data_IF_898574148486
#
_entry.id   IF_898574148486
#
_cell.length_a   1.000
_cell.length_b   1.000
_cell.length_c   1.000
_cell.angle_alpha   90.00
_cell.angle_beta   90.00
_cell.angle_gamma   90.00
#
_symmetry.space_group_name_H-M   'P 1'
#
loop_
_entity.id
_entity.type
_entity.pdbx_description
1 polymer ?
#
# COMPACT_ATOMS: atom_id res chain seq x y z
N UNK A 1 29.40 -15.05 -8.34
CA UNK A 1 28.01 -15.69 -7.95
C UNK A 1 27.43 -15.88 -6.36
N UNK A 2 28.01 -14.38 -6.01
CA UNK A 2 27.24 -13.59 -4.40
C UNK A 2 26.52 -12.58 -4.71
N UNK A 3 26.32 -11.99 -6.22
CA UNK A 3 25.64 -10.92 -6.61
C UNK A 3 24.26 -11.51 -6.21
N UNK A 4 24.09 -12.46 -7.03
CA UNK A 4 22.43 -13.41 -7.22
C UNK A 4 21.88 -13.75 -5.72
N UNK A 5 22.68 -14.27 -5.07
CA UNK A 5 21.73 -14.49 -3.90
C UNK A 5 21.96 -13.49 -3.07
N UNK A 6 22.60 -12.54 -2.84
CA UNK A 6 22.27 -10.83 -2.09
C UNK A 6 20.68 -10.47 -2.66
N UNK A 7 20.71 -10.23 -4.21
CA UNK A 7 19.71 -9.75 -5.17
C UNK A 7 18.09 -10.10 -4.30
N UNK A 8 18.45 -11.41 -4.41
CA UNK A 8 17.63 -12.18 -3.80
C UNK A 8 16.91 -12.03 -2.70
N UNK A 9 17.85 -11.99 -1.41
CA UNK A 9 17.40 -11.62 -0.33
C UNK A 9 17.11 -10.68 0.15
N UNK A 10 17.79 -9.68 -1.00
CA UNK A 10 17.08 -8.14 -0.69
C UNK A 10 15.64 -7.75 -1.41
N UNK A 11 14.86 -8.35 -2.40
CA UNK A 11 13.79 -8.89 -2.61
C UNK A 11 12.68 -9.12 -1.84
N UNK A 12 13.04 -10.79 -1.20
CA UNK A 12 12.55 -11.39 -0.28
C UNK A 12 12.18 -9.93 0.81
N UNK A 13 12.89 -9.63 1.37
CA UNK A 13 12.64 -8.18 1.91
C UNK A 13 11.73 -7.17 2.40
N UNK A 14 12.20 -6.67 0.75
CA UNK A 14 11.61 -5.49 0.13
C UNK A 14 10.00 -5.94 0.09
N UNK A 15 9.96 -7.32 -0.44
CA UNK A 15 8.45 -7.77 -0.59
C UNK A 15 8.02 -8.22 0.80
N UNK A 16 8.58 -8.71 1.92
CA UNK A 16 8.07 -9.09 2.83
C UNK A 16 7.79 -7.29 4.13
N UNK A 17 8.51 -7.03 3.43
CA UNK A 17 8.20 -5.17 4.32
C UNK A 17 6.81 -4.74 3.62
N UNK A 18 6.89 -4.42 2.09
CA UNK A 18 5.62 -4.35 1.28
C UNK A 18 4.14 -5.21 1.84
N UNK A 19 4.88 -6.43 2.07
CA UNK A 19 3.14 -7.36 2.45
C UNK A 19 2.84 -6.54 4.37
N UNK A 20 3.87 -6.85 4.79
CA UNK A 20 3.66 -6.24 6.03
C UNK A 20 2.92 -4.32 6.57
N UNK A 21 3.33 -3.76 5.63
CA UNK A 21 3.29 -2.89 5.43
C UNK A 21 1.89 -2.37 4.64
N UNK A 22 1.19 -3.61 3.90
CA UNK A 22 0.01 -3.01 3.01
C UNK A 22 -1.42 -3.67 3.95
N UNK A 23 -0.78 -4.49 4.66
CA UNK A 23 -1.81 -5.47 5.55
C UNK A 23 -1.76 -4.73 6.52
N UNK A 24 -0.64 -3.96 7.12
CA UNK A 24 -1.33 -2.90 8.85
C UNK A 24 -1.40 -1.84 8.21
N UNK A 25 -1.44 -1.29 7.14
CA UNK A 25 -2.11 0.15 6.80
C UNK A 25 -3.90 -0.49 6.08
N UNK A 26 -3.76 -1.28 5.79
CA UNK A 26 -5.42 -1.73 5.15
C UNK A 26 -5.97 -2.16 6.44
N UNK A 27 -5.76 -3.03 7.50
CA UNK A 27 -5.69 -3.50 8.34
C UNK A 27 -6.38 -1.98 9.58
N UNK A 28 -5.54 -1.09 9.40
CA UNK A 28 -5.15 0.22 10.25
C UNK A 28 -6.88 1.04 9.90
N UNK A 29 -6.47 1.63 8.19
CA UNK A 29 -7.86 1.86 7.93
C UNK A 29 -9.28 1.39 8.06
N UNK A 30 -9.40 0.16 7.72
CA UNK A 30 -11.07 -0.44 8.44
C UNK A 30 -11.12 -0.30 9.48
N UNK A 31 -9.91 -0.39 10.68
CA UNK A 31 -9.96 -0.16 12.13
C UNK A 31 -10.57 0.89 12.19
N UNK A 32 -10.03 2.56 11.53
CA UNK A 32 -10.69 3.54 11.91
C UNK A 32 -11.37 3.71 10.75
N UNK A 33 -12.11 3.29 9.72
CA UNK A 33 -13.53 3.53 9.67
C UNK A 33 -14.05 3.30 10.38
N UNK A 34 -14.11 2.13 10.87
CA UNK A 34 -15.25 1.81 12.26
C UNK A 34 -14.97 2.36 13.72
N UNK A 35 -14.14 2.78 13.78
CA UNK A 35 -14.17 3.57 15.56
C UNK A 35 -13.90 5.39 14.91
N UNK A 36 -13.70 5.73 13.70
CA UNK A 36 -14.05 7.45 13.23
C UNK A 36 -15.57 8.04 13.34
N UNK A 37 -15.80 9.30 14.01
CA UNK A 37 -16.68 9.52 13.27
C UNK A 37 -16.72 10.50 12.25
N UNK A 38 -18.03 10.83 11.78
CA UNK A 38 -18.77 10.77 10.64
C UNK A 38 -17.30 12.04 9.86
N UNK A 39 -16.90 12.74 10.37
CA UNK A 39 -15.94 13.49 9.23
C UNK A 39 -14.83 12.51 9.29
N UNK A 40 -13.94 12.02 10.02
CA UNK A 40 -12.95 11.50 10.16
C UNK A 40 -12.99 10.47 9.29
N UNK A 41 -13.84 9.65 8.96
CA UNK A 41 -14.27 8.91 8.36
C UNK A 41 -13.71 8.37 6.75
N UNK A 42 -14.28 9.58 6.02
CA UNK A 42 -13.93 9.79 4.80
C UNK A 42 -12.38 10.19 4.36
N UNK A 43 -11.29 10.35 5.06
CA UNK A 43 -10.06 10.09 5.08
C UNK A 43 -9.66 8.51 4.13
N UNK A 44 -10.18 7.72 5.58
CA UNK A 44 -9.68 6.25 5.81
C UNK A 44 -10.01 5.51 4.88
N UNK A 45 -11.70 5.92 4.29
CA UNK A 45 -11.97 5.56 3.44
C UNK A 45 -11.07 5.70 1.98
N UNK A 46 -10.38 6.49 1.72
CA UNK A 46 -9.84 7.34 0.64
C UNK A 46 -8.69 6.25 0.60
N UNK A 47 -7.76 6.03 1.84
CA UNK A 47 -6.48 5.41 1.96
C UNK A 47 -6.91 3.77 1.54
N UNK A 48 -8.46 3.69 2.23
CA UNK A 48 -8.52 1.92 1.74
C UNK A 48 -8.93 1.68 0.04
N UNK A 49 -9.99 2.66 -0.44
CA UNK A 49 -9.89 2.76 -1.52
C UNK A 49 -8.40 2.77 -2.60
N UNK A 50 -7.70 3.50 -2.20
CA UNK A 50 -6.55 3.45 -3.45
C UNK A 50 -5.71 1.77 -3.03
N UNK A 51 -5.92 1.11 -1.25
CA UNK A 51 -5.08 0.29 -1.15
C UNK A 51 -5.23 -1.05 -1.63
N UNK A 52 -7.21 -1.12 -1.61
CA UNK A 52 -7.99 -1.99 -2.52
C UNK A 52 -7.95 -1.88 -4.35
N UNK A 53 -8.08 -0.84 -4.50
CA UNK A 53 -8.21 -0.38 -6.28
C UNK A 53 -6.60 -0.67 -6.69
N UNK A 54 -5.81 -0.50 -5.96
CA UNK A 54 -4.38 -0.70 -6.66
C UNK A 54 -4.13 -2.26 -6.39
N UNK A 55 -4.26 -2.53 -5.40
CA UNK A 55 -4.07 -4.10 -5.37
C UNK A 55 -5.07 -5.14 -6.16
N UNK A 56 -6.20 -4.60 -7.00
CA UNK A 56 -7.21 -5.22 -7.86
C UNK A 56 -6.85 -4.54 -8.87
N UNK A 57 -5.87 -3.47 -9.33
CA UNK A 57 -5.11 -3.09 -10.81
C UNK A 57 -4.12 -3.99 -10.91
N UNK A 58 -3.18 -3.79 -9.89
CA UNK A 58 -2.27 -5.40 -9.95
C UNK A 58 -2.82 -6.69 -10.05
N UNK A 59 -3.97 -6.94 -9.39
CA UNK A 59 -4.23 -8.49 -10.08
C UNK A 59 -5.04 -8.70 -11.47
N UNK A 60 -5.20 -7.78 -11.73
CA UNK A 60 -6.63 -7.94 -13.07
C UNK A 60 -5.33 -7.39 -14.20
N UNK A 61 -4.05 -7.56 -13.58
CA UNK A 61 -3.18 -7.47 -15.09
C UNK A 61 -1.79 -8.69 -14.74
N UNK A 62 -2.28 -9.36 -13.88
CA UNK A 62 -1.22 -10.24 -13.92
C UNK A 62 -0.93 -11.92 -14.94
N UNK A 63 -1.60 -11.20 -15.57
CA UNK A 63 -1.96 -11.79 -17.15
C UNK A 63 -0.94 -11.93 -17.89
N UNK A 64 -0.06 -13.25 -17.82
CA UNK A 64 1.25 -12.96 -18.88
C UNK A 64 1.15 -12.48 -20.10
N UNK A 65 1.50 -11.08 -20.57
CA UNK A 65 1.83 -10.83 -22.15
C UNK A 65 2.88 -11.74 -22.53
N UNK A 66 3.08 -12.74 -23.06
CA UNK A 66 3.18 -13.36 -23.90
C UNK A 66 4.80 -12.72 -24.25
N UNK A 67 5.91 -12.60 -24.42
CA UNK A 67 7.22 -12.16 -24.66
C UNK A 67 7.44 -10.60 -25.26
N UNK A 68 6.92 -9.86 -24.57
CA UNK A 68 7.36 -8.42 -24.32
C UNK A 68 8.39 -7.63 -23.30
N UNK A 69 8.30 -8.34 -22.28
CA UNK A 69 9.52 -8.07 -20.90
C UNK A 69 8.94 -6.65 -20.45
N UNK A 70 7.80 -6.14 -20.87
CA UNK A 70 7.14 -4.85 -20.76
C UNK A 70 6.26 -4.75 -19.63
N UNK A 71 6.07 -4.23 -18.22
CA UNK A 71 4.99 -4.27 -17.25
C UNK A 71 3.67 -3.92 -17.83
N UNK A 72 2.75 -4.20 -17.99
CA UNK A 72 1.64 -3.99 -17.88
C UNK A 72 1.27 -2.69 -17.71
N UNK A 73 0.78 -1.77 -18.20
CA UNK A 73 1.12 -0.19 -17.61
C UNK A 73 0.06 -0.21 -16.71
N UNK A 74 -1.48 -1.09 -16.08
CA UNK A 74 -2.01 -1.26 -15.20
C UNK A 74 -1.78 -1.66 -13.59
N UNK A 75 -0.42 -2.34 -14.01
CA UNK A 75 0.43 -2.68 -13.22
C UNK A 75 0.87 -1.69 -12.33
N UNK A 76 1.99 -0.84 -12.90
CA UNK A 76 2.74 0.18 -12.79
C UNK A 76 1.48 1.35 -11.64
N UNK A 77 0.34 1.69 -12.88
CA UNK A 77 -0.40 2.29 -12.17
C UNK A 77 -0.93 1.38 -10.60
N UNK A 78 -1.49 0.56 -10.16
CA UNK A 78 -1.97 -0.33 -9.24
C UNK A 78 -0.62 0.02 -7.84
N UNK A 79 0.57 -0.40 -8.28
CA UNK A 79 1.57 0.12 -7.41
C UNK A 79 1.61 1.70 -6.85
N UNK A 80 1.79 2.41 -7.81
CA UNK A 80 1.59 3.51 -7.33
C UNK A 80 0.30 3.83 -6.87
N UNK A 81 -0.72 3.27 -6.99
CA UNK A 81 -1.64 3.79 -5.86
C UNK A 81 -1.82 3.07 -4.49
N UNK A 82 -1.24 1.92 -4.83
CA UNK A 82 -0.84 1.19 -3.67
C UNK A 82 0.39 1.56 -2.43
N UNK A 83 1.34 2.28 -2.97
CA UNK A 83 2.20 3.38 -2.48
C UNK A 83 1.55 4.40 -1.82
N UNK A 84 1.01 5.46 -2.86
CA UNK A 84 -0.02 6.86 -2.37
C UNK A 84 -1.28 6.08 -0.79
N UNK A 85 -1.82 5.11 -1.11
CA UNK A 85 -2.54 4.45 0.10
C UNK A 85 -1.47 4.60 1.73
N UNK A 86 -0.61 4.07 1.25
CA UNK A 86 0.52 3.69 2.66
C UNK A 86 1.06 5.02 3.16
N UNK A 87 1.28 5.94 2.16
CA UNK A 87 2.20 7.19 2.67
C UNK A 87 0.76 7.99 3.12
N UNK A 88 -0.18 8.07 2.52
CA UNK A 88 -1.27 8.33 3.12
C UNK A 88 -1.70 7.86 4.94
N UNK A 89 -1.87 6.43 4.82
CA UNK A 89 -1.90 5.86 6.35
C UNK A 89 -0.84 6.27 7.35
N UNK A 90 0.85 6.72 6.67
CA UNK A 90 1.50 6.69 7.64
C UNK A 90 1.18 8.45 7.89
N UNK A 91 1.04 9.45 6.89
CA UNK A 91 0.76 10.84 7.05
C UNK A 91 -0.96 10.75 8.65
N UNK A 92 -1.34 10.01 8.11
CA UNK A 92 -2.54 9.96 9.08
C UNK A 92 -2.35 9.30 10.84
N UNK A 93 -1.29 8.84 10.71
CA UNK A 93 -0.99 8.04 11.87
C UNK A 93 0.46 9.51 12.66
N UNK A 94 1.10 9.88 11.79
CA UNK A 94 1.57 11.07 12.49
C UNK A 94 0.90 12.24 12.77
N UNK A 95 -0.31 12.37 11.83
CA UNK A 95 -0.82 13.64 12.25
C UNK A 95 -1.83 13.13 13.65
N UNK A 96 -1.76 12.19 13.64
CA UNK A 96 -2.84 11.65 14.96
C UNK A 96 -2.02 12.21 16.48
N UNK A 97 -0.47 11.43 15.95
CA UNK A 97 0.40 11.60 17.47
C UNK A 97 0.80 12.89 17.77
N UNK A 98 0.40 13.74 16.63
CA UNK A 98 0.75 15.12 17.00
C UNK A 98 -0.75 16.09 17.45
N UNK A 99 -1.35 15.34 16.66
CA UNK A 99 -2.61 16.17 17.72
C UNK A 99 -2.51 15.31 19.35
N UNK A 100 -2.04 14.43 19.41
CA UNK A 100 -2.20 13.94 20.78
C UNK A 100 -1.29 15.06 21.84
N UNK A 101 -0.06 15.32 21.17
CA UNK A 101 1.02 16.66 21.53
C UNK A 101 0.45 17.47 21.73
N UNK A 102 -0.70 17.83 21.30
CA UNK A 102 -1.24 19.63 21.55
C UNK A 102 -2.12 19.38 22.40
N UNK A 103 -2.89 18.70 22.94
CA UNK A 103 -4.08 18.26 23.55
C UNK A 103 -3.38 18.11 24.71
#
# INVERSE_FOLDING_TARGET
MSGILHDRTADFVALGTLVVLYLGGFGLAVWRIRAAAPRGKLYWIACLALLAGGAFAIAGNLTPVPNSGAMPPGFALGVEAVLLGLVLVAAGCAWLMLRARRG
#
